data_IF_012341638445
#
_entry.id   IF_012341638445
#
_cell.length_a   1.000
_cell.length_b   1.000
_cell.length_c   1.000
_cell.angle_alpha   90.00
_cell.angle_beta   90.00
_cell.angle_gamma   90.00
#
_symmetry.space_group_name_H-M   'P 1'
#
loop_
_entity.id
_entity.type
_entity.pdbx_description
1 polymer ?
#
# COMPACT_ATOMS: atom_id res chain seq x y z
N UNK A 1 12.26 -50.10 11.88
CA UNK A 1 11.69 -48.76 10.66
C UNK A 1 12.71 -47.79 10.91
N UNK A 2 13.80 -47.48 11.97
CA UNK A 2 14.75 -46.39 11.94
C UNK A 2 15.31 -46.29 10.54
N UNK A 3 15.55 -47.14 10.05
CA UNK A 3 17.11 -47.00 8.93
C UNK A 3 16.05 -46.53 7.33
N UNK A 4 14.66 -46.96 7.71
CA UNK A 4 13.85 -45.96 6.33
C UNK A 4 13.82 -44.83 6.40
N UNK A 5 13.95 -43.97 7.25
CA UNK A 5 13.36 -42.84 8.39
C UNK A 5 15.32 -41.75 7.54
N UNK A 6 15.74 -42.15 7.71
CA UNK A 6 17.44 -41.88 7.45
C UNK A 6 17.53 -41.51 5.75
N UNK A 7 17.32 -42.56 5.04
CA UNK A 7 17.36 -42.64 3.06
C UNK A 7 16.69 -41.72 2.84
N UNK A 8 15.11 -41.14 3.60
CA UNK A 8 14.10 -40.16 3.30
C UNK A 8 14.23 -38.57 3.44
N UNK A 9 15.81 -38.86 4.56
CA UNK A 9 16.15 -36.87 4.28
C UNK A 9 17.96 -36.70 3.46
N UNK A 10 17.73 -38.03 2.31
CA UNK A 10 19.02 -37.77 1.68
C UNK A 10 18.49 -37.43 0.21
N UNK A 11 17.28 -37.67 -0.08
CA UNK A 11 16.89 -37.25 -1.29
C UNK A 11 16.06 -35.68 -1.41
N UNK A 12 16.40 -35.06 -0.14
CA UNK A 12 15.98 -33.32 -0.41
C UNK A 12 16.75 -32.70 -0.95
N UNK A 13 16.88 -32.81 -2.44
CA UNK A 13 17.38 -31.64 -3.38
C UNK A 13 17.46 -30.48 -2.69
N UNK A 14 18.92 -29.73 -3.87
CA UNK A 14 19.04 -28.55 -3.02
C UNK A 14 17.84 -27.53 -3.54
N UNK A 15 16.91 -26.88 -2.85
CA UNK A 15 16.12 -26.18 -2.92
C UNK A 15 16.20 -24.89 -3.64
N UNK A 16 17.14 -24.52 -3.78
CA UNK A 16 17.81 -23.20 -4.21
C UNK A 16 17.99 -23.45 -5.27
N UNK A 17 18.39 -24.75 -5.86
CA UNK A 17 18.58 -25.37 -7.05
C UNK A 17 17.15 -25.43 -8.07
N UNK A 18 16.05 -25.98 -7.07
CA UNK A 18 14.70 -26.28 -7.41
C UNK A 18 14.15 -24.64 -7.79
N UNK A 19 14.43 -23.67 -6.64
CA UNK A 19 13.54 -22.58 -6.97
C UNK A 19 14.23 -21.83 -8.28
N UNK A 20 15.83 -21.84 -9.07
CA UNK A 20 16.26 -21.29 -9.81
C UNK A 20 15.46 -21.85 -11.25
N UNK A 21 15.19 -23.18 -11.42
CA UNK A 21 14.62 -23.82 -11.91
C UNK A 21 13.18 -23.71 -12.54
N UNK A 22 12.79 -23.91 -11.32
CA UNK A 22 11.21 -23.67 -11.30
C UNK A 22 10.75 -22.05 -11.58
N UNK A 23 11.84 -21.10 -10.99
CA UNK A 23 11.81 -19.59 -11.82
C UNK A 23 11.97 -19.55 -13.52
N UNK A 24 12.79 -19.99 -13.91
CA UNK A 24 13.23 -20.19 -15.09
C UNK A 24 12.34 -20.87 -16.15
N UNK A 25 11.64 -21.71 -15.92
CA UNK A 25 10.35 -22.76 -16.29
C UNK A 25 8.85 -21.84 -16.14
N UNK A 26 8.87 -20.68 -15.49
CA UNK A 26 7.75 -19.85 -15.25
C UNK A 26 6.84 -20.06 -13.85
N UNK A 27 7.24 -21.36 -13.48
CA UNK A 27 6.59 -21.54 -12.28
C UNK A 27 6.83 -20.70 -11.31
N UNK A 28 6.41 -20.00 -10.95
CA UNK A 28 6.85 -18.44 -9.89
C UNK A 28 5.67 -19.41 -8.36
N UNK A 29 5.02 -19.92 -8.87
CA UNK A 29 4.96 -20.16 -7.23
C UNK A 29 6.04 -21.12 -7.08
N UNK A 30 5.62 -22.26 -7.24
CA UNK A 30 7.18 -23.24 -7.01
C UNK A 30 8.07 -22.31 -6.67
N UNK A 31 8.46 -21.63 -7.41
CA UNK A 31 9.79 -20.87 -7.09
C UNK A 31 9.50 -20.27 -5.63
N UNK A 32 9.16 -19.78 -6.02
CA UNK A 32 8.95 -19.35 -4.23
C UNK A 32 8.82 -19.99 -3.29
N UNK A 33 8.21 -20.86 -3.20
CA UNK A 33 7.91 -21.92 -2.19
C UNK A 33 9.60 -22.92 -1.41
N UNK A 34 10.07 -22.82 -2.90
CA UNK A 34 11.63 -23.52 -3.18
C UNK A 34 12.59 -22.37 -2.10
N UNK A 35 12.48 -21.27 -2.99
CA UNK A 35 13.22 -20.37 -1.65
C UNK A 35 12.73 -20.33 -0.71
N UNK A 36 11.66 -20.30 -0.27
CA UNK A 36 11.09 -19.95 1.31
C UNK A 36 11.96 -21.34 2.01
N UNK A 37 11.77 -22.65 1.08
CA UNK A 37 12.81 -23.44 2.21
C UNK A 37 14.23 -23.83 2.13
N UNK A 38 14.78 -22.99 1.38
CA UNK A 38 15.92 -22.50 1.49
C UNK A 38 16.13 -21.91 2.08
N UNK A 39 15.69 -20.62 2.34
CA UNK A 39 15.65 -19.70 3.45
C UNK A 39 15.68 -19.87 4.97
N UNK A 40 14.28 -21.17 4.84
CA UNK A 40 13.93 -21.48 6.08
C UNK A 40 15.18 -22.38 6.57
N UNK A 41 15.89 -23.37 5.74
CA UNK A 41 16.98 -24.16 5.57
C UNK A 41 18.39 -23.46 6.45
N UNK A 42 18.45 -22.30 6.11
CA UNK A 42 19.57 -21.09 5.90
C UNK A 42 19.65 -20.64 7.19
N UNK A 43 18.08 -20.40 7.65
CA UNK A 43 18.24 -19.29 8.74
C UNK A 43 18.51 -18.10 8.70
N UNK A 44 19.36 -17.31 10.08
CA UNK A 44 20.14 -16.77 10.24
C UNK A 44 21.07 -16.27 9.25
N UNK A 45 21.64 -17.53 8.50
CA UNK A 45 22.76 -17.43 7.24
C UNK A 45 21.97 -17.69 6.12
N UNK A 46 20.86 -17.26 5.84
CA UNK A 46 20.25 -16.74 4.47
C UNK A 46 21.03 -15.66 3.66
N UNK A 47 22.09 -16.05 2.55
CA UNK A 47 22.73 -14.94 1.76
C UNK A 47 21.99 -14.36 1.11
N UNK A 48 22.08 -13.00 1.11
CA UNK A 48 21.50 -11.80 -0.06
C UNK A 48 21.03 -12.25 -1.28
N UNK A 49 21.78 -13.10 -2.14
CA UNK A 49 21.56 -13.47 -3.41
C UNK A 49 19.98 -14.50 -3.36
N UNK A 50 20.35 -15.37 -2.63
CA UNK A 50 18.58 -15.81 -2.08
C UNK A 50 17.43 -15.39 -1.59
N UNK A 51 17.28 -14.69 -1.08
CA UNK A 51 16.87 -13.27 -0.58
C UNK A 51 16.29 -12.31 -1.92
N UNK A 52 17.30 -12.11 -2.61
CA UNK A 52 16.87 -11.13 -3.97
C UNK A 52 16.28 -12.09 -4.68
N UNK A 53 16.42 -14.02 -4.71
CA UNK A 53 15.75 -14.39 -6.19
C UNK A 53 14.12 -15.09 -5.16
N UNK A 54 14.29 -14.77 -4.30
CA UNK A 54 13.08 -15.15 -3.18
C UNK A 54 12.18 -13.62 -3.59
N UNK A 55 12.51 -12.79 -3.58
CA UNK A 55 11.82 -11.27 -3.79
C UNK A 55 11.61 -11.38 -5.40
N UNK A 56 12.25 -11.56 -6.37
CA UNK A 56 12.04 -12.07 -7.65
C UNK A 56 10.96 -12.74 -8.05
N UNK A 57 10.62 -14.02 -7.46
CA UNK A 57 9.97 -14.85 -7.14
C UNK A 57 8.31 -14.38 -6.56
N UNK A 58 8.59 -14.06 -5.78
CA UNK A 58 7.45 -13.36 -5.22
C UNK A 58 6.55 -11.88 -5.81
N UNK A 59 7.49 -11.21 -6.59
CA UNK A 59 6.94 -9.94 -7.02
C UNK A 59 6.19 -10.62 -8.66
N UNK A 60 7.22 -11.99 -8.90
CA UNK A 60 6.25 -12.39 -9.88
C UNK A 60 5.10 -13.35 -10.43
N UNK A 61 4.82 -14.00 -8.71
CA UNK A 61 3.84 -14.66 -8.21
C UNK A 61 2.74 -13.85 -7.98
N UNK A 62 2.93 -12.59 -7.99
CA UNK A 62 2.36 -11.60 -7.72
C UNK A 62 2.14 -11.49 -6.17
N UNK A 63 2.85 -11.99 -5.03
CA UNK A 63 3.00 -11.61 -3.63
C UNK A 63 3.74 -10.48 -3.47
N UNK A 64 2.98 -9.31 -3.50
CA UNK A 64 3.88 -7.92 -3.69
C UNK A 64 4.75 -7.58 -2.05
N UNK A 65 3.55 -7.85 -0.95
CA UNK A 65 4.60 -8.04 0.40
C UNK A 65 5.46 -8.55 0.32
N UNK A 66 4.86 -10.08 0.51
CA UNK A 66 7.04 -10.73 0.47
C UNK A 66 7.73 -10.51 -0.63
N UNK A 67 7.66 -9.48 -1.29
CA UNK A 67 8.85 -9.60 -2.82
C UNK A 67 9.76 -8.09 -1.32
N UNK A 68 8.70 -6.75 -1.10
CA UNK A 68 9.02 -5.76 -0.92
C UNK A 68 10.23 -6.39 0.83
N UNK A 69 9.53 -7.34 1.25
CA UNK A 69 10.17 -7.71 2.60
C UNK A 69 11.54 -8.87 2.14
N UNK A 70 11.59 -9.52 1.25
CA UNK A 70 12.84 -10.15 0.87
C UNK A 70 13.70 -9.16 0.29
N UNK A 71 13.26 -8.35 -0.70
CA UNK A 71 13.79 -6.98 -1.25
C UNK A 71 14.86 -6.68 0.33
N UNK A 72 14.17 -5.84 0.95
CA UNK A 72 14.80 -4.82 2.04
C UNK A 72 15.77 -6.28 2.92
N UNK A 73 15.42 -7.24 3.41
CA UNK A 73 16.49 -7.83 3.65
C UNK A 73 17.56 -8.32 3.08
N UNK A 74 17.46 -8.44 1.71
CA UNK A 74 18.71 -8.43 0.87
C UNK A 74 19.49 -7.23 0.66
N UNK A 75 19.00 -6.12 0.56
CA UNK A 75 19.55 -4.96 0.78
C UNK A 75 20.49 -5.03 2.40
N UNK A 76 19.74 -5.34 3.21
CA UNK A 76 20.31 -5.78 4.66
C UNK A 76 21.26 -6.40 4.47
N UNK A 77 21.57 -7.25 3.87
CA UNK A 77 22.56 -8.31 4.35
C UNK A 77 23.85 -8.28 2.97
N UNK A 78 23.15 -7.90 1.96
CA UNK A 78 23.95 -7.57 0.85
C UNK A 78 24.71 -6.33 0.59
N UNK A 79 24.47 -5.59 1.73
CA UNK A 79 24.89 -4.10 1.35
C UNK A 79 24.90 -3.03 -0.07
N UNK A 80 25.84 -2.24 -0.44
CA UNK A 80 25.56 -1.09 -1.30
C UNK A 80 25.04 -1.66 -2.58
N UNK A 81 25.31 -3.33 -3.03
CA UNK A 81 25.49 -3.55 -4.08
C UNK A 81 23.35 -4.08 -4.56
N UNK A 82 23.02 -5.15 -3.31
CA UNK A 82 21.71 -5.07 -2.75
C UNK A 82 20.54 -3.80 -2.72
N UNK A 83 21.36 -2.65 -2.57
CA UNK A 83 20.59 -1.55 -2.48
C UNK A 83 19.99 -0.77 -3.54
N UNK A 84 20.55 -1.17 -4.70
CA UNK A 84 19.93 -0.72 -5.85
C UNK A 84 19.11 -1.63 -6.25
N UNK A 85 19.40 -2.91 -6.37
CA UNK A 85 18.54 -4.20 -6.49
C UNK A 85 17.10 -3.94 -5.84
N UNK A 86 17.11 -4.13 -4.65
CA UNK A 86 15.79 -3.42 -3.69
C UNK A 86 15.33 -2.11 -4.16
N UNK A 87 16.19 -1.22 -4.59
CA UNK A 87 14.96 0.07 -5.14
C UNK A 87 14.63 -0.13 -6.54
N UNK A 88 15.37 -1.20 -7.18
CA UNK A 88 14.33 -1.50 -8.35
C UNK A 88 13.12 -2.31 -8.29
N UNK A 89 13.39 -3.53 -7.56
CA UNK A 89 12.40 -4.01 -6.79
C UNK A 89 11.06 -3.47 -6.25
N UNK A 90 11.18 -2.44 -5.48
CA UNK A 90 10.42 -1.76 -4.80
C UNK A 90 9.31 -1.07 -6.02
N UNK A 91 10.35 -0.29 -6.92
CA UNK A 91 9.75 0.38 -7.94
C UNK A 91 8.53 -0.39 -8.82
N UNK A 92 8.76 -1.88 -8.97
CA UNK A 92 8.02 -2.96 -9.78
C UNK A 92 7.06 -3.15 -8.93
N UNK A 93 7.20 -3.23 -7.57
CA UNK A 93 6.11 -3.87 -6.54
C UNK A 93 4.91 -2.57 -6.85
N UNK A 94 5.70 -1.10 -6.34
CA UNK A 94 4.72 -0.18 -6.46
C UNK A 94 4.24 0.20 -8.03
N UNK A 95 4.75 -0.15 -8.89
CA UNK A 95 3.76 -0.41 -10.64
C UNK A 95 3.02 -1.69 -10.43
N UNK A 96 3.04 -2.48 -9.94
CA UNK A 96 2.07 -3.33 -9.84
C UNK A 96 0.56 -3.00 -9.21
N UNK A 97 1.20 -2.34 -7.84
CA UNK A 97 0.23 -1.78 -6.69
C UNK A 97 -0.62 -0.86 -7.73
N UNK A 98 0.52 -0.14 -8.62
CA UNK A 98 -0.46 1.18 -9.60
C UNK A 98 -1.59 0.93 -10.48
N UNK A 99 -1.23 -0.34 -11.32
CA UNK A 99 -1.71 -1.05 -11.79
C UNK A 99 -2.98 -1.33 -11.81
N UNK A 100 -3.03 -2.17 -10.30
CA UNK A 100 -4.29 -2.40 -9.65
C UNK A 100 -5.21 -1.47 -9.04
N UNK A 101 -4.42 -0.78 -8.81
CA UNK A 101 -4.72 0.77 -8.53
C UNK A 101 -6.21 1.54 -9.03
N UNK A 102 -5.03 1.67 -10.27
CA UNK A 102 -5.91 2.13 -11.96
C UNK A 102 -6.82 1.18 -12.34
N UNK A 103 -6.92 0.55 -12.42
CA UNK A 103 -8.03 -0.71 -12.90
C UNK A 103 -8.91 -0.39 -11.95
N UNK A 104 -9.33 -0.21 -10.79
CA UNK A 104 -10.21 -0.04 -9.32
C UNK A 104 -10.85 1.56 -9.88
N UNK A 105 -10.06 2.47 -10.04
CA UNK A 105 -9.88 3.93 -10.38
C UNK A 105 -10.95 3.92 -11.68
N UNK A 106 -10.89 3.12 -12.28
CA UNK A 106 -11.86 3.13 -14.25
C UNK A 106 -13.39 2.03 -13.69
N UNK A 107 -13.38 1.70 -12.79
CA UNK A 107 -14.43 1.32 -12.33
C UNK A 107 -15.83 2.10 -12.26
N UNK A 108 -16.92 1.51 -13.06
CA UNK A 108 -18.46 2.77 -12.88
C UNK A 108 -18.66 3.38 -11.76
N UNK A 109 -18.46 2.72 -10.42
CA UNK A 109 -18.64 3.31 -9.17
C UNK A 109 -17.36 3.93 -8.23
N UNK A 110 -16.56 4.08 -9.22
CA UNK A 110 -15.03 4.84 -8.21
C UNK A 110 -15.48 6.09 -8.28
N UNK A 111 -14.87 6.32 -6.88
CA UNK A 111 -14.47 7.86 -6.88
C UNK A 111 -13.24 8.28 -7.46
N UNK A 112 -13.50 9.88 -7.69
CA UNK A 112 -12.51 10.71 -8.27
C UNK A 112 -11.38 10.74 -7.70
N UNK A 113 -11.25 10.14 -5.94
CA UNK A 113 -9.85 10.00 -5.18
C UNK A 113 -9.40 8.82 -5.40
N UNK A 114 -10.16 7.69 -6.04
CA UNK A 114 -9.96 6.53 -6.54
C UNK A 114 -8.18 6.59 -7.68
N UNK A 115 -8.22 7.60 -8.06
CA UNK A 115 -7.41 7.78 -9.32
C UNK A 115 -6.24 8.61 -8.33
N UNK A 116 -6.21 9.35 -7.12
CA UNK A 116 -5.03 9.83 -6.12
C UNK A 116 -3.99 8.66 -5.45
N UNK A 117 -4.89 7.47 -5.33
CA UNK A 117 -3.99 6.07 -4.54
C UNK A 117 -3.22 5.46 -5.68
N UNK A 118 -3.83 5.23 -6.99
CA UNK A 118 -2.99 5.10 -8.01
C UNK A 118 -1.63 6.00 -8.63
N UNK A 119 -2.31 7.97 -8.23
CA UNK A 119 -1.09 8.88 -8.76
C UNK A 119 0.26 8.38 -7.61
N UNK A 120 -0.59 8.21 -6.59
CA UNK A 120 0.81 8.07 -5.35
C UNK A 120 1.28 6.71 -5.58
N UNK A 121 0.82 5.60 -6.31
CA UNK A 121 1.94 4.42 -6.40
C UNK A 121 2.88 4.54 -7.88
N UNK A 122 2.39 5.83 -8.61
CA UNK A 122 3.19 5.82 -9.65
C UNK A 122 4.35 6.65 -9.70
N UNK A 123 3.83 7.65 -8.81
CA UNK A 123 4.94 8.21 -7.93
C UNK A 123 6.20 7.74 -7.09
N UNK A 124 5.63 6.99 -5.72
CA UNK A 124 6.65 5.70 -5.47
C UNK A 124 7.63 4.87 -6.35
N UNK A 125 6.86 4.44 -7.35
CA UNK A 125 7.53 3.35 -8.29
C UNK A 125 8.65 4.50 -8.82
N UNK A 126 7.83 5.98 -9.81
CA UNK A 126 9.10 6.31 -10.09
C UNK A 126 10.24 6.78 -9.08
N UNK A 127 9.91 7.39 -8.05
CA UNK A 127 11.03 7.45 -6.69
C UNK A 127 12.11 6.27 -6.47
N UNK A 128 11.56 5.43 -6.42
CA UNK A 128 11.91 4.18 -6.58
C UNK A 128 13.24 3.30 -7.89
N UNK A 129 12.79 3.57 -9.01
CA UNK A 129 13.62 3.44 -9.97
C UNK A 129 14.88 4.68 -10.26
N UNK A 130 14.45 5.60 -9.79
CA UNK A 130 15.40 7.02 -9.89
C UNK A 130 16.70 6.83 -8.82
N UNK A 131 16.32 6.11 -7.81
CA UNK A 131 17.45 5.67 -6.89
C UNK A 131 18.09 4.74 -7.42
N UNK A 132 17.16 3.37 -7.76
CA UNK A 132 17.99 2.59 -8.41
C UNK A 132 19.27 3.21 -9.40
N UNK A 133 18.75 3.71 -10.20
CA UNK A 133 19.46 4.20 -11.62
C UNK A 133 20.57 5.54 -10.78
N UNK A 134 20.43 6.15 -9.63
CA UNK A 134 21.45 6.82 -9.49
C UNK A 134 22.33 5.39 -8.80
N UNK A 135 22.24 4.85 -8.07
CA UNK A 135 23.09 3.70 -7.43
C UNK A 135 24.23 2.97 -8.47
N UNK A 136 23.25 3.15 -9.79
CA UNK A 136 24.13 2.26 -10.92
C UNK A 136 23.91 2.89 -12.34
N UNK A 137 25.04 3.36 -12.87
CA UNK A 137 24.80 3.97 -13.91
C UNK A 137 24.96 3.33 -14.90
N UNK A 138 25.12 2.04 -15.34
CA UNK A 138 25.08 1.05 -16.09
C UNK A 138 23.73 0.42 -16.38
N UNK A 139 22.50 0.89 -15.72
CA UNK A 139 21.02 0.35 -15.54
C UNK A 139 19.77 0.69 -16.65
N UNK A 140 19.82 0.74 -17.57
CA UNK A 140 19.33 1.09 -18.34
C UNK A 140 17.77 0.83 -18.79
N UNK A 141 17.29 -0.01 -17.59
CA UNK A 141 16.25 -0.57 -17.45
C UNK A 141 15.44 0.06 -16.19
N UNK A 142 16.06 0.93 -15.36
CA UNK A 142 15.53 1.65 -14.67
C UNK A 142 15.27 2.73 -14.82
N UNK A 143 16.00 3.21 -16.12
CA UNK A 143 15.57 4.56 -16.18
C UNK A 143 14.45 4.30 -17.41
N UNK A 144 14.32 3.36 -18.36
CA UNK A 144 13.38 3.34 -19.07
C UNK A 144 11.60 3.17 -18.49
N UNK A 145 12.15 2.41 -16.88
CA UNK A 145 10.89 2.48 -15.99
C UNK A 145 10.57 3.65 -15.36
N UNK A 146 11.76 4.21 -15.15
CA UNK A 146 11.72 6.11 -14.68
C UNK A 146 10.19 6.96 -15.72
N UNK A 147 10.80 6.62 -17.18
CA UNK A 147 10.00 7.39 -18.24
C UNK A 147 8.74 6.80 -18.19
N UNK A 148 8.64 5.15 -17.89
CA UNK A 148 7.14 4.44 -18.25
C UNK A 148 6.28 5.24 -17.01
N UNK A 149 6.81 5.21 -15.99
CA UNK A 149 5.99 6.30 -14.57
C UNK A 149 5.80 7.27 -14.92
N UNK A 150 6.38 7.86 -15.86
CA UNK A 150 6.04 9.10 -15.83
C UNK A 150 5.04 9.49 -16.89
N UNK A 151 5.08 8.45 -17.83
CA UNK A 151 3.97 8.62 -18.61
C UNK A 151 2.92 7.94 -18.21
N UNK A 152 3.09 7.15 -17.20
CA UNK A 152 1.53 6.52 -16.18
C UNK A 152 1.02 7.70 -15.47
N UNK A 153 1.78 8.73 -15.02
CA UNK A 153 1.44 9.53 -14.06
C UNK A 153 0.52 10.43 -14.69
N UNK A 154 0.77 10.95 -16.00
CA UNK A 154 0.16 11.75 -17.14
C UNK A 154 -1.45 11.27 -17.23
N UNK A 155 -0.84 9.96 -17.99
CA UNK A 155 -2.81 9.19 -17.99
C UNK A 155 -3.30 9.35 -16.93
N UNK A 156 -2.77 8.70 -15.81
CA UNK A 156 -3.57 8.69 -14.30
C UNK A 156 -4.31 10.64 -14.02
N UNK A 157 -3.55 11.14 -14.56
CA UNK A 157 -3.99 13.05 -14.21
C UNK A 157 -5.13 13.26 -15.11
N UNK A 158 -5.02 13.02 -16.34
CA UNK A 158 -5.81 12.93 -17.21
C UNK A 158 -7.25 12.41 -17.26
N UNK A 159 -6.81 11.13 -16.60
CA UNK A 159 -8.18 10.01 -16.29
C UNK A 159 -9.26 11.09 -15.02
N UNK A 160 -8.12 11.27 -13.47
CA UNK A 160 -8.86 11.99 -12.70
C UNK A 160 -9.33 13.53 -13.35
N UNK A 161 -9.37 14.20 -14.43
CA UNK A 161 -10.00 15.25 -14.74
C UNK A 161 -11.01 15.09 -15.36
N UNK A 162 -10.80 14.22 -16.24
CA UNK A 162 -12.32 13.37 -16.68
C UNK A 162 -13.41 12.96 -16.10
N UNK A 163 -13.20 12.07 -14.91
CA UNK A 163 -14.01 11.75 -13.91
C UNK A 163 -14.48 12.42 -13.50
N UNK A 164 -13.40 13.71 -12.96
CA UNK A 164 -14.12 14.78 -12.00
C UNK A 164 -15.23 15.86 -13.10
N UNK A 165 -14.52 16.01 -14.59
CA UNK A 165 -16.11 16.50 -15.23
C UNK A 165 -16.93 15.71 -15.15
N UNK A 166 -16.98 14.94 -15.76
CA UNK A 166 -18.29 13.74 -16.16
C UNK A 166 -19.00 13.85 -14.76
N UNK A 167 -19.05 13.56 -13.73
CA UNK A 167 -19.39 13.91 -12.17
C UNK A 167 -20.53 15.54 -11.99
N UNK A 168 -19.09 16.45 -12.46
CA UNK A 168 -19.41 17.90 -12.27
C UNK A 168 -21.16 18.18 -13.63
N UNK A 169 -20.78 17.32 -14.94
CA UNK A 169 -21.82 17.31 -15.80
C UNK A 169 -23.19 16.33 -15.02
N UNK A 170 -23.36 15.41 -14.69
CA UNK A 170 -24.09 14.93 -14.51
C UNK A 170 -24.69 15.23 -13.19
N UNK A 171 -24.41 15.92 -11.91
CA UNK A 171 -24.92 16.36 -11.02
C UNK A 171 -25.86 17.55 -11.99
N UNK A 172 -25.60 18.51 -12.47
CA UNK A 172 -26.43 19.79 -13.17
C UNK A 172 -28.00 19.11 -14.22
N UNK A 173 -27.52 17.52 -14.77
CA UNK A 173 -28.30 16.88 -15.17
C UNK A 173 -29.23 16.29 -14.28
N UNK A 174 -29.55 16.42 -12.98
CA UNK A 174 -30.31 15.49 -12.03
C UNK A 174 -31.47 16.81 -12.07
N UNK A 175 -32.39 16.26 -12.39
CA UNK A 175 -33.91 17.89 -11.60
C UNK A 175 -33.45 17.90 -10.46
N UNK A 176 -33.33 19.11 -9.89
CA UNK A 176 -33.35 19.52 -8.91
C UNK A 176 -34.36 19.08 -8.10
N UNK A 177 -34.47 18.23 -6.92
CA UNK A 177 -35.31 17.94 -5.90
C UNK A 177 -36.45 18.51 -6.02
N UNK A 178 -38.12 18.62 -6.97
CA UNK A 178 -39.00 19.45 -6.48
C UNK A 178 -39.20 20.00 -5.04
N UNK A 179 -38.88 21.30 -4.65
CA UNK A 179 -39.15 21.52 -3.19
C UNK A 179 -39.64 20.71 -2.64
N UNK A 180 -40.10 19.95 -1.87
CA UNK A 180 -40.77 19.06 -0.89
C UNK A 180 -41.98 20.38 -0.48
N UNK A 181 -42.82 20.56 -0.99
CA UNK A 181 -43.85 21.48 -0.18
C UNK A 181 -43.82 21.67 1.14
N UNK A 182 -43.66 22.61 1.45
CA UNK A 182 -42.87 23.09 3.26
C UNK A 182 -44.47 22.19 3.91
N UNK A 183 -43.86 21.20 4.54
CA UNK A 183 -44.68 20.57 5.98
C UNK A 183 -45.54 21.46 6.36
N UNK A 184 -46.88 21.05 6.10
CA UNK A 184 -48.05 22.34 7.15
C UNK A 184 -47.33 22.34 8.16
N UNK A 185 -46.82 23.95 8.61
CA UNK A 185 -46.58 23.82 10.03
C UNK A 185 -47.65 23.83 10.75
N UNK A 186 -47.73 23.18 12.05
CA UNK A 186 -48.30 23.53 12.94
C UNK A 186 -48.37 25.10 13.20
N UNK A 187 -48.90 25.80 13.36
CA UNK A 187 -49.12 27.11 13.42
C UNK A 187 -48.73 27.08 15.40
N UNK A 188 -47.71 28.26 15.67
CA UNK A 188 -47.96 28.34 17.14
C UNK A 188 -46.57 27.36 17.49
N UNK A 189 -45.61 27.65 17.96
CA UNK A 189 -44.70 28.57 18.96
C UNK A 189 -43.58 29.27 18.38
N UNK A 190 -43.77 30.67 18.20
CA UNK A 190 -42.68 31.52 18.08
C UNK A 190 -42.01 32.14 19.39
N UNK A 191 -41.17 31.54 20.08
CA UNK A 191 -40.36 31.89 21.01
C UNK A 191 -39.10 30.81 21.14
N UNK A 192 -38.21 31.97 21.44
CA UNK A 192 -36.69 31.67 21.37
C UNK A 192 -35.84 31.35 20.28
N UNK A 193 -35.81 31.55 19.23
CA UNK A 193 -34.84 31.63 18.15
C UNK A 193 -33.78 32.73 18.10
N UNK A 194 -33.39 33.66 19.30
CA UNK A 194 -32.50 34.99 19.34
C UNK A 194 -31.57 34.66 19.89
N UNK A 195 -30.06 33.76 19.20
CA UNK A 195 -28.74 34.22 19.91
C UNK A 195 -28.20 32.78 19.51
N UNK A 196 -27.60 32.30 18.06
CA UNK A 196 -26.70 32.30 17.70
C UNK A 196 -25.60 32.59 17.97
N UNK A 197 -24.67 32.23 18.82
CA UNK A 197 -23.48 33.41 19.34
C UNK A 197 -22.64 33.44 17.68
N UNK A 198 -22.29 34.64 17.07
CA UNK A 198 -21.53 35.02 16.30
C UNK A 198 -20.07 33.94 16.44
N UNK A 199 -19.42 33.46 16.21
CA UNK A 199 -18.02 33.14 16.12
C UNK A 199 -17.37 34.18 16.46
N UNK A 200 -16.79 34.27 17.76
CA UNK A 200 -16.15 35.43 17.62
C UNK A 200 -14.43 34.85 17.45
N UNK A 201 -14.05 34.96 15.96
CA UNK A 201 -12.71 35.30 15.13
C UNK A 201 -12.04 35.63 16.20
N UNK A 202 -11.21 35.16 17.20
CA UNK A 202 -10.34 35.73 18.48
C UNK A 202 -8.82 35.06 18.01
N UNK A 203 -8.58 35.75 17.37
CA UNK A 203 -7.08 35.49 17.02
C UNK A 203 -6.06 34.97 18.32
N UNK A 204 -6.22 34.16 17.95
CA UNK A 204 -5.07 33.26 19.11
C UNK A 204 -3.88 33.69 19.18
N UNK A 205 -3.35 34.30 20.47
CA UNK A 205 -1.60 34.74 20.60
C UNK A 205 -0.91 33.23 20.07
N UNK A 206 0.16 33.53 20.17
CA UNK A 206 1.31 32.64 19.91
C UNK A 206 1.38 31.44 20.52
N UNK A 207 1.71 31.62 22.33
CA UNK A 207 1.49 30.89 23.53
C UNK A 207 0.14 30.17 23.28
N UNK A 208 -1.44 30.56 23.08
CA UNK A 208 -2.10 29.58 23.18
C UNK A 208 -2.19 29.00 22.36
N UNK A 209 -1.71 28.90 21.26
CA UNK A 209 -1.66 27.64 19.87
C UNK A 209 -0.27 27.19 20.59
N UNK A 210 0.55 27.19 20.73
CA UNK A 210 1.61 26.18 21.48
C UNK A 210 0.94 25.19 22.37
N UNK A 211 0.01 26.00 23.46
CA UNK A 211 -0.63 24.97 24.26
C UNK A 211 -1.60 23.88 23.70
N UNK A 212 -2.06 24.53 22.57
CA UNK A 212 -2.76 23.87 22.15
C UNK A 212 -2.30 22.69 20.97
N UNK A 213 -1.29 22.68 20.90
CA UNK A 213 -1.11 21.80 20.24
C UNK A 213 -0.23 20.98 21.15
N UNK A 214 0.38 21.27 22.21
CA UNK A 214 0.23 20.10 23.57
C UNK A 214 -0.24 19.69 23.66
N UNK A 215 -2.00 20.32 24.10
CA UNK A 215 -3.20 19.24 24.21
C UNK A 215 -3.73 18.11 23.10
N UNK A 216 -2.88 18.53 21.89
CA UNK A 216 -3.24 17.31 21.00
C UNK A 216 -2.83 16.80 21.15
N UNK A 217 -1.48 16.64 21.18
CA UNK A 217 -0.25 15.82 21.22
C UNK A 217 -0.91 14.95 22.07
N UNK A 218 -0.84 15.30 23.67
CA UNK A 218 -1.61 14.43 24.36
C UNK A 218 -2.74 13.66 24.30
N UNK A 219 -3.91 14.13 23.92
CA UNK A 219 -4.82 13.54 23.44
C UNK A 219 -4.69 12.63 22.34
N UNK A 220 -3.90 12.68 22.03
CA UNK A 220 -3.07 11.73 20.14
C UNK A 220 -2.95 10.05 20.98
N UNK A 221 -1.39 10.93 22.20
CA UNK A 221 -0.83 9.87 23.36
C UNK A 221 -2.12 9.02 23.47
N UNK A 222 -3.01 9.03 24.26
CA UNK A 222 -4.41 8.92 25.30
C UNK A 222 -4.91 7.75 24.06
N UNK A 223 -5.27 8.74 22.71
CA UNK A 223 -6.43 7.70 22.34
C UNK A 223 -5.41 6.55 21.46
N UNK A 224 -4.03 6.43 21.22
CA UNK A 224 -3.34 5.76 21.36
C UNK A 224 -3.23 4.39 21.77
N UNK A 225 -3.19 5.03 23.12
CA UNK A 225 -3.23 4.00 24.54
C UNK A 225 -4.55 2.81 24.44
N UNK A 226 -5.38 3.84 24.15
CA UNK A 226 -6.42 2.93 23.99
C UNK A 226 -6.81 1.96 23.21
N UNK A 227 -6.56 2.25 22.02
CA UNK A 227 -6.28 1.15 20.43
C UNK A 227 -5.64 -0.05 21.32
N UNK A 228 -4.04 0.32 21.68
CA UNK A 228 -3.53 -1.14 22.24
C UNK A 228 -4.24 -1.83 23.11
N UNK A 229 -4.70 -1.28 24.07
CA UNK A 229 -5.28 -1.62 25.53
C UNK A 229 -6.59 -2.63 24.79
N UNK A 230 -7.28 -2.32 24.07
CA UNK A 230 -8.79 -2.86 22.88
C UNK A 230 -8.13 -3.69 22.35
N UNK A 231 -6.57 -3.86 21.99
CA UNK A 231 -6.82 -4.88 20.80
C UNK A 231 -5.73 -6.11 21.51
N UNK A 232 -5.22 -5.74 22.77
CA UNK A 232 -4.85 -6.76 24.10
C UNK A 232 -5.49 -7.22 24.85
N UNK A 233 -7.02 -6.85 24.96
CA UNK A 233 -8.28 -7.56 25.21
C UNK A 233 -8.73 -8.56 24.62
N UNK A 234 -8.24 -9.79 24.93
CA UNK A 234 -8.76 -11.15 23.98
C UNK A 234 -10.46 -10.63 23.96
N UNK A 235 -10.80 -11.09 22.01
CA UNK A 235 -12.49 -10.77 22.42
C UNK A 235 -12.82 -12.22 23.40
N UNK A 236 -13.64 -11.52 24.18
CA UNK A 236 -14.31 -12.82 24.46
C UNK A 236 -15.07 -13.57 23.43
N UNK A 237 -14.83 -14.48 23.33
CA UNK A 237 -15.20 -15.71 22.95
C UNK A 237 -16.85 -14.78 22.89
N UNK A 238 -17.06 -14.69 21.25
CA UNK A 238 -18.80 -14.60 21.13
C UNK A 238 -19.37 -16.02 20.92
N UNK A 239 -19.75 -16.22 21.63
CA UNK A 239 -20.52 -17.67 21.92
C UNK A 239 -21.39 -17.70 20.47
N UNK A 240 -20.80 -18.54 19.34
CA UNK A 240 -22.00 -18.58 18.01
C UNK A 240 -22.72 -19.64 18.49
N UNK A 241 -23.94 -18.93 18.47
CA UNK A 241 -25.32 -19.78 18.67
C UNK A 241 -25.38 -19.87 17.32
N UNK A 242 -24.90 -21.10 16.18
CA UNK A 242 -25.55 -21.33 15.52
C UNK A 242 -25.79 -22.86 15.12
#
# INVERSE_FOLDING_TARGET
MKALFLCLLLQAGDPFAEGLRAYREGRFQDALAAFAAAEAAAGARAGAELLHNKALAALRAGDVAAAESAAEQAAARGGPEFAALRDFLLGNAAFQRCAAAAAQAAGPEAEPFAYDVAIAYAESARGAWQRAALRRTDWPEARRNVERALLKLEELRRQREAARRNREGDDRSQPRPQPVPPPERPAEQAADLEQRPEPHRTELAPEQVLRLFEILERKEREKLGLRRSQRRTPRADVDKDW
#
